data_IF_712446626656
#
_entry.id   IF_712446626656
#
_cell.length_a   1.000
_cell.length_b   1.000
_cell.length_c   1.000
_cell.angle_alpha   90.00
_cell.angle_beta   90.00
_cell.angle_gamma   90.00
#
_symmetry.space_group_name_H-M   'P 1'
#
loop_
_entity.id
_entity.type
_entity.pdbx_description
1 polymer ?
#
# COMPACT_ATOMS: atom_id res chain seq x y z
N UNK A 1 -9.85 13.90 27.38
CA UNK A 1 -10.06 13.87 25.76
C UNK A 1 -9.09 15.60 25.60
N UNK A 2 -8.81 15.31 24.79
CA UNK A 2 -7.96 16.39 23.90
C UNK A 2 -9.47 17.71 23.68
N UNK A 3 -9.11 19.25 23.80
CA UNK A 3 -10.22 19.86 23.65
C UNK A 3 -10.33 20.59 22.28
N UNK A 4 -9.02 20.31 21.66
CA UNK A 4 -8.57 20.83 20.32
C UNK A 4 -8.77 20.18 19.56
N UNK A 5 -8.66 19.09 19.47
CA UNK A 5 -8.59 17.80 18.25
C UNK A 5 -9.85 16.26 18.66
N UNK A 6 -10.59 16.02 17.51
CA UNK A 6 -11.35 14.91 17.32
C UNK A 6 -11.04 14.38 17.50
N UNK A 7 -11.51 12.63 17.61
CA UNK A 7 -10.89 11.28 17.88
C UNK A 7 -9.97 11.07 16.75
N UNK A 8 -10.44 10.84 15.57
CA UNK A 8 -9.91 10.39 14.69
C UNK A 8 -8.26 11.78 14.35
N UNK A 9 -8.37 12.41 14.39
CA UNK A 9 -7.88 14.00 14.24
C UNK A 9 -6.08 13.29 15.27
N UNK A 10 -6.56 13.08 16.23
CA UNK A 10 -5.51 12.54 17.43
C UNK A 10 -5.26 11.36 16.76
N UNK A 11 -5.90 10.46 16.51
CA UNK A 11 -5.42 9.16 15.54
C UNK A 11 -4.42 9.50 14.30
N UNK A 12 -4.51 10.16 13.32
CA UNK A 12 -3.82 10.80 12.36
C UNK A 12 -2.89 11.08 12.87
N UNK A 13 -2.72 11.90 13.73
CA UNK A 13 -1.29 12.66 14.20
C UNK A 13 -0.68 11.60 15.67
N UNK A 14 -0.67 10.38 15.52
CA UNK A 14 -0.37 9.35 16.28
C UNK A 14 0.48 8.95 15.52
N UNK A 15 -0.30 8.49 13.97
CA UNK A 15 0.24 7.76 12.63
C UNK A 15 1.57 7.98 12.67
N UNK A 16 1.45 9.57 11.70
CA UNK A 16 2.07 10.01 11.21
C UNK A 16 3.42 10.57 11.79
N UNK A 17 3.48 10.74 13.45
CA UNK A 17 4.94 10.64 14.24
C UNK A 17 5.40 9.37 14.50
N UNK A 18 4.59 8.53 13.76
CA UNK A 18 5.60 7.06 14.12
C UNK A 18 6.87 6.91 12.90
N UNK A 19 7.45 6.13 13.72
CA UNK A 19 8.93 5.31 12.97
C UNK A 19 8.54 5.13 11.61
N UNK A 20 7.60 4.03 11.74
CA UNK A 20 6.69 3.36 10.62
C UNK A 20 6.78 4.24 9.38
N UNK A 21 5.95 5.23 9.65
CA UNK A 21 5.30 6.07 8.87
C UNK A 21 6.47 6.91 8.44
N UNK A 22 8.09 7.20 8.85
CA UNK A 22 8.69 7.93 8.20
C UNK A 22 9.62 6.74 7.32
N UNK A 23 9.61 5.73 7.74
CA UNK A 23 10.45 4.84 6.25
C UNK A 23 9.36 4.78 4.94
N UNK A 24 8.36 4.65 5.18
CA UNK A 24 7.94 5.12 3.78
C UNK A 24 8.08 5.61 2.80
N UNK A 25 9.07 6.63 3.42
CA UNK A 25 9.76 7.64 2.42
C UNK A 25 10.79 6.76 1.50
N UNK A 26 11.49 6.00 2.18
CA UNK A 26 12.18 5.30 1.34
C UNK A 26 11.87 3.15 1.65
N UNK A 27 10.58 3.14 0.93
CA UNK A 27 10.34 2.12 0.98
C UNK A 27 9.39 1.87 -0.67
N UNK A 28 9.90 1.51 -1.55
CA UNK A 28 9.16 1.51 -3.38
C UNK A 28 7.94 0.82 -2.96
N UNK A 29 7.58 1.55 -4.03
CA UNK A 29 5.78 1.14 -4.05
C UNK A 29 6.32 -0.07 -4.98
N UNK A 30 6.32 -0.06 -6.20
CA UNK A 30 6.54 -1.67 -6.82
C UNK A 30 7.90 -1.74 -7.59
N UNK A 31 8.28 -0.98 -8.16
CA UNK A 31 9.82 -0.75 -9.15
C UNK A 31 11.13 -0.07 -8.20
N UNK A 32 11.84 -1.75 -8.32
CA UNK A 32 13.28 -1.01 -7.51
C UNK A 32 14.08 -0.20 -8.51
N UNK A 33 13.72 1.00 -8.80
CA UNK A 33 14.84 1.59 -9.77
C UNK A 33 15.89 2.15 -9.21
N UNK A 34 17.03 1.70 -9.53
CA UNK A 34 18.12 2.38 -7.97
C UNK A 34 18.43 3.11 -8.30
N UNK A 35 18.19 4.77 -9.49
CA UNK A 35 18.84 5.51 -9.18
C UNK A 35 17.96 6.90 -9.81
N UNK A 36 16.67 7.00 -9.84
CA UNK A 36 15.69 7.86 -9.67
C UNK A 36 14.94 8.34 -8.81
N UNK A 37 15.47 9.70 -8.18
CA UNK A 37 14.04 10.50 -7.57
C UNK A 37 13.22 10.94 -7.85
N UNK A 38 12.67 9.95 -9.48
CA UNK A 38 11.05 10.43 -9.76
C UNK A 38 10.02 8.96 -9.63
N UNK A 39 10.95 8.07 -8.90
CA UNK A 39 10.05 6.95 -8.33
C UNK A 39 8.73 7.32 -7.43
N UNK A 40 7.91 6.88 -7.55
CA UNK A 40 6.73 6.23 -6.53
C UNK A 40 7.12 6.18 -5.17
N UNK A 41 7.54 6.52 -4.17
CA UNK A 41 7.49 5.79 -3.18
C UNK A 41 6.16 5.55 -2.16
N UNK A 42 6.15 4.64 -1.25
CA UNK A 42 4.77 4.52 -0.55
C UNK A 42 4.41 5.54 0.21
N UNK A 43 5.10 6.11 0.59
CA UNK A 43 5.04 7.83 1.23
C UNK A 43 3.85 8.72 0.52
N UNK A 44 5.02 8.61 -0.92
CA UNK A 44 3.85 9.24 -1.98
C UNK A 44 2.46 9.20 -2.49
N UNK A 45 2.58 7.55 -2.33
CA UNK A 45 1.47 7.00 -2.82
C UNK A 45 0.56 6.87 -1.48
N UNK A 46 0.64 6.86 -0.41
CA UNK A 46 -0.26 7.01 0.98
C UNK A 46 -0.36 8.67 0.99
N UNK A 47 0.28 9.70 0.13
CA UNK A 47 -0.46 10.98 -0.05
C UNK A 47 -1.40 11.24 -0.77
N UNK A 48 -1.39 10.85 -1.99
CA UNK A 48 -2.44 10.42 -3.10
C UNK A 48 -3.44 9.28 -2.72
N UNK A 49 -3.66 8.56 -1.87
CA UNK A 49 -4.60 7.62 -1.30
C UNK A 49 -5.11 8.78 -0.50
N UNK A 50 -4.50 9.26 0.47
CA UNK A 50 -5.47 10.56 1.37
C UNK A 50 -5.93 11.34 0.83
N UNK A 51 -5.21 11.96 -0.26
CA UNK A 51 -5.81 13.17 -0.83
C UNK A 51 -7.20 12.96 -1.80
N UNK A 52 -7.13 11.67 -2.42
CA UNK A 52 -8.05 11.66 -3.15
C UNK A 52 -9.60 10.79 -2.20
N UNK A 53 -8.94 10.09 -1.41
CA UNK A 53 -10.37 10.17 -0.41
C UNK A 53 -10.65 10.64 0.46
N UNK A 54 -10.11 11.66 0.88
CA UNK A 54 -10.98 13.01 1.44
C UNK A 54 -11.37 13.80 0.62
N UNK A 55 -11.02 13.98 -1.10
CA UNK A 55 -12.02 14.36 -2.00
C UNK A 55 -13.28 13.65 -2.05
N UNK A 56 -13.72 12.28 -2.08
CA UNK A 56 -14.57 11.52 -1.98
C UNK A 56 -15.45 11.52 -1.25
N UNK A 57 -14.90 11.62 0.55
CA UNK A 57 -15.27 11.55 1.59
C UNK A 57 -16.21 12.62 2.08
N UNK A 58 -15.19 13.65 1.34
CA UNK A 58 -16.20 15.47 1.26
C UNK A 58 -17.59 15.23 0.67
N UNK A 59 -17.63 15.12 -0.46
CA UNK A 59 -18.12 15.39 -1.75
C UNK A 59 -19.57 13.73 -1.17
N UNK A 60 -19.23 12.96 -0.70
CA UNK A 60 -20.36 12.41 -0.27
C UNK A 60 -21.10 12.82 1.29
N UNK A 61 -20.10 13.55 1.90
CA UNK A 61 -20.65 14.05 3.45
C UNK A 61 -20.10 13.34 4.45
N UNK A 62 -19.14 12.37 4.37
CA UNK A 62 -18.68 11.55 5.45
C UNK A 62 -17.34 12.10 6.01
N UNK A 63 -16.99 11.27 7.06
CA UNK A 63 -15.91 11.78 7.88
C UNK A 63 -14.49 11.82 7.24
N UNK A 64 -13.65 13.29 6.44
CA UNK A 64 -12.77 13.71 6.21
C UNK A 64 -11.77 13.19 7.11
N UNK A 65 -11.77 13.03 8.50
CA UNK A 65 -10.79 12.48 9.49
C UNK A 65 -10.80 11.53 9.92
N UNK A 66 -11.31 10.61 9.60
CA UNK A 66 -11.31 9.16 9.44
C UNK A 66 -10.98 8.39 8.40
N UNK A 67 -11.61 8.95 7.46
CA UNK A 67 -10.91 8.21 5.82
C UNK A 67 -9.30 8.62 5.62
N UNK A 68 -8.59 10.07 6.51
CA UNK A 68 -7.85 10.55 6.40
C UNK A 68 -6.61 9.61 7.62
N UNK A 69 -7.39 9.49 8.50
CA UNK A 69 -6.20 8.59 9.56
C UNK A 69 -6.47 7.06 9.44
N UNK A 70 -7.19 6.39 8.28
CA UNK A 70 -7.12 5.09 7.76
C UNK A 70 -5.83 5.17 6.15
N UNK A 71 -5.94 6.06 5.86
CA UNK A 71 -5.27 6.30 4.29
C UNK A 71 -3.54 6.69 4.96
N UNK A 72 -3.61 7.29 6.32
CA UNK A 72 -2.30 7.23 6.37
C UNK A 72 -1.35 6.22 7.09
N UNK A 73 -2.27 5.03 7.82
CA UNK A 73 -1.77 4.37 8.50
C UNK A 73 -2.06 2.57 7.50
N UNK A 74 -2.73 2.72 6.44
CA UNK A 74 -3.08 1.72 5.76
C UNK A 74 -1.76 0.60 5.65
N UNK A 75 -0.08 1.02 4.70
CA UNK A 75 0.70 0.50 4.29
C UNK A 75 2.22 0.68 5.37
N UNK A 76 1.68 0.73 6.68
CA UNK A 76 2.39 1.02 7.83
C UNK A 76 3.51 -0.33 7.85
N UNK A 77 3.08 -1.32 7.39
CA UNK A 77 3.41 -2.87 7.89
C UNK A 77 4.14 -3.53 6.69
N UNK A 78 4.06 -2.29 5.58
CA UNK A 78 4.76 -2.99 4.05
C UNK A 78 5.81 -3.42 4.08
N UNK A 79 6.60 -4.15 3.37
CA UNK A 79 7.83 -5.04 3.14
C UNK A 79 8.87 -3.75 2.88
N UNK A 80 10.22 -3.94 2.66
CA UNK A 80 11.34 -3.57 1.78
C UNK A 80 10.72 -4.20 0.41
N UNK A 81 11.31 -3.25 -0.87
CA UNK A 81 10.97 -4.09 -2.47
C UNK A 81 9.37 -4.15 -2.61
N UNK A 82 8.87 -3.41 -1.56
CA UNK A 82 6.96 -3.42 -2.19
C UNK A 82 6.64 -5.26 -2.23
N UNK A 83 5.96 -5.36 -3.00
CA UNK A 83 5.40 -6.53 -3.29
C UNK A 83 6.22 -8.01 -3.38
N UNK A 84 7.42 -7.87 -4.37
CA UNK A 84 8.27 -8.73 -4.14
C UNK A 84 9.14 -9.34 -2.83
N UNK A 85 8.91 -8.26 -1.90
CA UNK A 85 9.00 -8.32 -0.66
C UNK A 85 8.47 -9.08 0.22
N UNK A 86 7.13 -8.55 0.35
CA UNK A 86 5.71 -9.10 0.69
C UNK A 86 6.07 -10.80 -0.07
N UNK A 87 5.86 -11.28 -1.26
CA UNK A 87 5.55 -12.51 -1.35
C UNK A 87 6.79 -13.30 -0.60
N UNK A 88 8.31 -12.73 -0.70
CA UNK A 88 9.58 -13.17 -0.30
C UNK A 88 9.61 -13.95 1.24
N UNK A 89 8.89 -12.49 2.08
CA UNK A 89 8.25 -12.72 3.35
C UNK A 89 7.03 -14.31 3.64
N UNK A 90 6.04 -13.51 3.26
CA UNK A 90 5.44 -14.59 2.95
C UNK A 90 6.08 -16.21 2.76
N UNK A 91 6.96 -16.06 1.86
CA UNK A 91 6.92 -17.79 1.49
C UNK A 91 7.76 -18.12 2.93
N UNK A 92 8.77 -16.99 3.29
CA UNK A 92 9.61 -17.58 4.37
C UNK A 92 8.62 -17.82 5.99
N UNK A 93 8.11 -17.01 6.10
CA UNK A 93 7.39 -17.57 6.89
C UNK A 93 6.48 -18.83 7.68
N UNK A 94 5.57 -18.75 5.89
CA UNK A 94 4.92 -20.53 5.80
C UNK A 94 6.26 -21.33 5.69
N UNK A 95 7.53 -21.18 5.38
CA UNK A 95 8.48 -22.45 5.45
C UNK A 95 8.72 -22.59 6.80
N UNK A 96 8.73 -21.57 7.36
CA UNK A 96 9.22 -21.54 9.69
C UNK A 96 8.22 -21.70 9.76
N UNK A 97 7.04 -21.64 9.85
CA UNK A 97 5.68 -21.76 10.98
C UNK A 97 4.57 -21.97 10.24
N UNK A 98 4.69 -22.73 8.75
CA UNK A 98 3.16 -22.53 8.41
C UNK A 98 2.36 -21.17 8.02
N UNK A 99 2.94 -19.77 9.08
CA UNK A 99 1.81 -19.09 8.82
C UNK A 99 1.66 -18.28 8.10
N UNK A 100 0.81 -17.31 7.20
CA UNK A 100 1.15 -16.33 6.11
C UNK A 100 2.00 -14.90 6.70
N UNK A 101 2.12 -14.35 6.06
CA UNK A 101 1.96 -12.84 5.82
C UNK A 101 1.47 -12.00 4.97
N UNK A 102 0.92 -10.82 5.66
CA UNK A 102 0.47 -9.45 5.27
C UNK A 102 0.32 -8.54 5.51
N UNK A 103 0.61 -7.78 4.61
CA UNK A 103 1.20 -6.17 4.90
C UNK A 103 -0.25 -5.12 6.16
N UNK A 104 -0.95 -5.69 5.10
CA UNK A 104 -1.92 -5.13 6.30
C UNK A 104 -2.72 -5.62 7.76
N UNK A 105 -2.24 -6.99 7.82
CA UNK A 105 -2.16 -7.48 9.16
C UNK A 105 -0.72 -6.87 10.17
N UNK A 106 0.19 -6.94 9.13
CA UNK A 106 1.06 -6.46 9.94
C UNK A 106 0.91 -4.78 10.22
N UNK A 107 0.32 -4.02 9.34
CA UNK A 107 0.38 -2.52 9.47
C UNK A 107 -0.85 -2.26 10.55
N UNK A 108 -1.56 -3.34 11.17
CA UNK A 108 -1.90 -3.15 12.55
C UNK A 108 -1.17 -3.78 14.05
N UNK A 109 -0.67 -4.49 13.45
CA UNK A 109 0.49 -5.07 14.26
C UNK A 109 1.20 -3.90 14.65
N UNK A 110 1.75 -3.02 13.48
CA UNK A 110 2.90 -1.97 14.12
C UNK A 110 1.76 -0.94 14.54
N UNK A 111 0.45 -0.88 14.24
CA UNK A 111 0.10 0.16 15.27
C UNK A 111 -0.56 -0.37 16.60
N UNK A 112 -0.64 -1.24 16.72
CA UNK A 112 -1.37 -2.18 17.84
C UNK A 112 -0.16 -2.00 18.96
N UNK A 113 0.77 -2.59 18.71
CA UNK A 113 2.12 -3.14 19.31
C UNK A 113 3.51 -3.06 19.05
N UNK A 114 3.84 -2.69 17.60
CA UNK A 114 5.56 -2.33 17.53
C UNK A 114 5.92 -0.72 17.73
N UNK A 115 4.92 -0.11 17.38
CA UNK A 115 5.35 1.69 17.59
C UNK A 115 5.18 1.78 19.25
N UNK A 116 5.75 2.93 19.80
CA UNK A 116 6.02 3.77 21.41
C UNK A 116 6.31 2.64 22.16
N UNK A 117 7.77 1.77 21.66
CA UNK A 117 7.96 0.65 22.44
C UNK A 117 7.23 -0.31 23.26
N UNK A 118 6.45 -0.80 22.04
CA UNK A 118 5.73 -2.31 22.84
C UNK A 118 4.51 -1.77 22.94
N UNK A 119 3.98 -0.60 23.39
CA UNK A 119 2.69 0.06 23.72
C UNK A 119 1.51 0.03 22.83
N UNK A 120 2.37 0.14 21.53
CA UNK A 120 1.00 1.23 20.23
C UNK A 120 0.44 2.25 20.46
N UNK A 121 -0.19 2.59 19.64
CA UNK A 121 -0.13 3.93 19.22
C UNK A 121 -2.12 4.30 20.14
N UNK A 122 -2.71 3.41 20.35
CA UNK A 122 -4.14 3.25 21.17
C UNK A 122 -4.61 4.19 20.13
N UNK A 123 -5.47 3.66 18.70
CA UNK A 123 -6.09 4.32 17.93
C UNK A 123 -7.56 3.46 18.04
N UNK A 124 -8.70 4.08 17.68
CA UNK A 124 -9.64 4.14 17.47
C UNK A 124 -10.21 2.96 16.40
N UNK A 125 -11.50 2.18 17.07
CA UNK A 125 -11.74 1.22 16.33
C UNK A 125 -11.32 1.10 14.86
N UNK A 126 -12.63 1.75 14.62
CA UNK A 126 -12.91 2.49 13.01
C UNK A 126 -11.77 2.91 12.33
N UNK A 127 -10.54 2.87 12.97
CA UNK A 127 -9.66 3.46 12.11
C UNK A 127 -8.22 2.22 12.45
N UNK A 128 -8.53 1.58 12.69
CA UNK A 128 -7.68 -0.15 13.03
C UNK A 128 -8.49 -0.92 12.22
N UNK A 129 -9.57 -1.36 12.13
CA UNK A 129 -10.51 -1.76 10.94
C UNK A 129 -10.25 -1.51 9.90
N UNK A 130 -10.29 0.20 9.47
CA UNK A 130 -10.00 0.55 8.39
C UNK A 130 -8.62 0.14 7.61
N UNK A 131 -7.39 0.60 8.40
CA UNK A 131 -6.06 -0.16 8.32
C UNK A 131 -6.22 -1.82 7.64
N UNK A 132 -6.63 -2.65 9.01
CA UNK A 132 -6.57 -4.11 8.79
C UNK A 132 -7.47 -4.25 7.34
N UNK A 133 -8.14 -3.95 6.85
CA UNK A 133 -9.00 -4.27 5.91
C UNK A 133 -9.30 -3.76 4.64
N UNK A 134 -8.44 -2.64 4.86
CA UNK A 134 -8.19 -2.22 3.15
C UNK A 134 -7.70 -3.00 2.00
N UNK A 135 -7.43 -3.81 2.84
CA UNK A 135 -7.18 -5.23 1.59
C UNK A 135 -7.66 -6.78 2.01
N UNK A 136 -7.27 -7.50 1.47
CA UNK A 136 -7.98 -8.98 1.75
C UNK A 136 -9.54 -9.36 1.52
N UNK A 137 -10.04 -10.42 2.04
CA UNK A 137 -11.28 -10.75 1.95
C UNK A 137 -12.22 -10.02 2.23
N UNK A 138 -12.24 -9.26 3.68
CA UNK A 138 -13.09 -8.54 4.61
C UNK A 138 -12.93 -7.35 4.15
N UNK A 139 -14.24 -6.98 4.08
CA UNK A 139 -14.45 -5.48 3.92
C UNK A 139 -14.31 -4.51 5.18
N UNK A 140 -13.95 -2.94 4.86
CA UNK A 140 -14.13 -2.30 6.08
C UNK A 140 -15.47 -2.19 6.80
N UNK A 141 -16.00 -1.82 7.86
CA UNK A 141 -16.97 -1.88 8.60
C UNK A 141 -17.46 -0.70 8.09
N UNK A 142 -17.06 0.45 8.18
CA UNK A 142 -16.97 2.35 7.86
C UNK A 142 -16.93 2.20 6.61
N UNK A 143 -17.78 3.49 5.71
CA UNK A 143 -17.75 3.26 4.43
C UNK A 143 -16.65 4.39 4.34
N UNK A 144 -15.77 5.39 5.09
CA UNK A 144 -14.52 5.68 4.47
C UNK A 144 -13.77 5.07 4.65
N UNK A 145 -13.57 3.71 5.56
CA UNK A 145 -12.96 2.28 5.14
C UNK A 145 -12.64 2.24 4.05
N UNK A 146 -13.90 2.10 3.07
CA UNK A 146 -14.30 1.30 2.06
C UNK A 146 -13.74 2.12 0.83
N UNK A 147 -13.77 3.57 1.08
CA UNK A 147 -13.39 4.63 0.06
C UNK A 147 -11.70 4.17 0.39
N UNK A 148 -11.08 4.23 1.24
CA UNK A 148 -9.81 4.45 1.20
C UNK A 148 -9.52 2.93 0.62
N UNK A 149 -10.19 1.76 0.60
CA UNK A 149 -9.80 -0.08 0.06
C UNK A 149 -10.00 0.18 -1.66
N UNK A 150 -10.79 0.78 -1.94
CA UNK A 150 -10.86 1.60 -3.49
C UNK A 150 -9.86 2.36 -4.11
N UNK A 151 -9.38 3.18 -3.18
CA UNK A 151 -8.72 4.62 -3.37
C UNK A 151 -7.51 4.06 -3.57
N UNK A 152 -6.95 3.12 -2.80
CA UNK A 152 -5.69 2.44 -2.79
C UNK A 152 -5.32 1.82 -3.88
N UNK A 153 -6.61 1.31 -4.54
CA UNK A 153 -6.32 0.28 -5.85
C UNK A 153 -6.22 1.38 -6.87
N UNK A 154 -6.67 2.39 -6.77
CA UNK A 154 -7.26 3.08 -8.00
C UNK A 154 -5.83 4.63 -8.61
N UNK A 155 -5.04 4.40 -7.11
CA UNK A 155 -4.12 5.39 -7.25
C UNK A 155 -3.24 4.53 -8.03
N UNK A 156 -2.57 3.04 -6.73
CA UNK A 156 -1.78 2.20 -7.17
C UNK A 156 -1.77 2.32 -8.91
N UNK A 157 -2.61 1.40 -9.49
CA UNK A 157 -3.04 1.53 -11.16
C UNK A 157 -2.31 2.59 -11.71
N UNK A 158 -2.83 3.84 -11.77
CA UNK A 158 -2.50 4.65 -12.18
C UNK A 158 -0.86 4.99 -12.19
N UNK A 159 -0.45 5.27 -10.94
CA UNK A 159 1.12 5.15 -10.28
C UNK A 159 1.69 4.31 -11.29
N UNK A 160 1.51 3.42 -11.48
CA UNK A 160 2.47 2.25 -12.19
C UNK A 160 2.40 2.33 -13.33
N UNK A 161 1.43 2.65 -14.08
CA UNK A 161 1.00 3.11 -15.88
C UNK A 161 2.44 4.15 -15.79
N UNK A 162 2.32 5.15 -14.99
CA UNK A 162 2.94 6.06 -15.44
C UNK A 162 4.29 5.82 -15.33
N UNK A 163 4.59 5.46 -14.00
CA UNK A 163 5.94 4.92 -13.60
C UNK A 163 6.53 3.90 -14.89
N UNK A 164 5.69 2.89 -15.07
CA UNK A 164 6.02 2.05 -16.12
C UNK A 164 6.53 2.64 -17.53
N UNK A 165 5.68 3.52 -17.97
CA UNK A 165 5.83 4.46 -18.84
C UNK A 165 7.59 5.41 -18.98
N UNK A 166 7.58 5.49 -18.13
CA UNK A 166 8.63 6.40 -17.83
C UNK A 166 9.92 6.18 -17.52
N UNK A 167 9.65 4.25 -17.11
CA UNK A 167 11.18 3.40 -17.16
C UNK A 167 11.23 3.09 -18.07
N UNK A 168 10.43 2.90 -19.36
CA UNK A 168 10.68 2.46 -20.85
C UNK A 168 10.09 1.19 -20.65
N UNK A 169 9.70 0.43 -19.89
CA UNK A 169 8.86 -0.83 -19.22
C UNK A 169 7.46 -1.17 -20.17
N UNK A 170 7.16 -0.04 -20.63
CA UNK A 170 5.32 -0.22 -21.47
C UNK A 170 5.31 1.10 -22.11
N UNK A 171 5.24 0.87 -23.13
CA UNK A 171 4.95 1.88 -24.42
C UNK A 171 3.67 2.47 -24.26
N UNK A 172 2.88 3.50 -23.94
CA UNK A 172 1.39 3.77 -24.20
C UNK A 172 0.58 3.74 -25.23
N UNK A 173 1.00 2.96 -26.07
CA UNK A 173 0.18 2.51 -27.39
C UNK A 173 -0.24 0.97 -26.97
N UNK A 174 0.55 0.32 -26.38
CA UNK A 174 -0.14 -1.22 -25.48
C UNK A 174 -0.82 -0.89 -24.62
N UNK A 175 -1.21 -0.15 -24.05
CA UNK A 175 -2.26 0.08 -23.03
C UNK A 175 -3.72 -0.66 -23.85
N UNK A 176 -4.84 -1.27 -22.73
CA UNK A 176 -5.77 -1.40 -23.29
C UNK A 176 -6.61 -0.09 -23.81
N UNK A 177 -6.89 -0.07 -25.28
CA UNK A 177 -7.50 0.96 -25.46
C UNK A 177 -8.97 1.67 -25.28
N UNK A 178 -10.17 0.89 -25.57
CA UNK A 178 -11.19 0.51 -24.72
C UNK A 178 -10.87 1.07 -23.44
N UNK A 179 -10.29 0.78 -22.61
CA UNK A 179 -10.63 1.13 -21.33
C UNK A 179 -9.57 2.70 -21.10
N UNK A 180 -9.09 3.09 -21.91
CA UNK A 180 -8.22 4.33 -22.16
C UNK A 180 -9.33 5.25 -22.69
N UNK A 181 -9.81 4.95 -23.36
CA UNK A 181 -10.89 6.15 -23.99
C UNK A 181 -12.21 6.12 -23.15
N UNK A 182 -12.45 5.35 -22.07
CA UNK A 182 -13.37 5.43 -21.39
C UNK A 182 -12.84 5.98 -20.03
N UNK A 183 -12.10 5.86 -19.48
CA UNK A 183 -11.28 6.02 -18.22
C UNK A 183 -10.23 7.43 -18.56
N UNK A 184 -9.61 7.45 -19.96
CA UNK A 184 -8.72 8.83 -20.19
C UNK A 184 -7.39 8.25 -20.24
N UNK A 185 -6.69 9.32 -21.32
CA UNK A 185 -5.30 9.18 -22.07
C UNK A 185 -4.19 9.26 -20.93
N UNK A 186 -4.58 10.09 -19.85
CA UNK A 186 -3.19 10.14 -18.33
C UNK A 186 -3.60 9.99 -17.05
N UNK A 187 -3.00 9.60 -16.23
CA UNK A 187 -3.09 9.75 -14.88
C UNK A 187 -4.45 10.69 -13.85
N UNK A 188 -4.19 12.17 -14.49
CA UNK A 188 -4.72 12.66 -13.56
C UNK A 188 -6.59 12.50 -14.59
N UNK A 189 -6.50 12.06 -15.58
CA UNK A 189 -7.74 12.15 -16.20
C UNK A 189 -8.40 10.74 -15.72
N UNK A 190 -7.77 9.68 -15.45
CA UNK A 190 -8.20 8.75 -15.05
C UNK A 190 -8.37 8.43 -13.84
N UNK A 191 -7.61 9.05 -12.95
CA UNK A 191 -7.83 9.36 -11.67
C UNK A 191 -9.33 10.23 -11.74
N UNK A 192 -9.67 11.12 -12.30
CA UNK A 192 -10.93 11.86 -12.58
C UNK A 192 -12.23 11.36 -12.76
N UNK A 193 -11.57 10.38 -13.56
CA UNK A 193 -13.15 9.91 -14.26
C UNK A 193 -13.76 8.69 -13.04
N UNK A 194 -12.50 8.50 -12.82
CA UNK A 194 -12.65 7.45 -11.51
C UNK A 194 -13.44 7.67 -10.21
N UNK A 195 -13.27 8.85 -9.61
CA UNK A 195 -13.37 9.36 -8.88
C UNK A 195 -14.78 10.18 -8.96
N UNK A 196 -14.97 10.67 -10.00
CA UNK A 196 -16.58 10.89 -10.68
C UNK A 196 -17.48 9.57 -10.16
N UNK A 197 -17.17 8.60 -11.01
CA UNK A 197 -18.04 7.65 -11.33
C UNK A 197 -18.32 6.89 -9.90
N UNK A 198 -16.82 6.89 -8.74
CA UNK A 198 -17.31 6.40 -7.36
C UNK A 198 -17.91 7.21 -6.64
N UNK A 199 -18.00 8.97 -6.55
CA UNK A 199 -19.37 9.53 -6.02
C UNK A 199 -20.38 9.98 -6.77
N UNK A 200 -20.90 9.80 -7.65
CA UNK A 200 -21.96 9.36 -7.97
C UNK A 200 -22.67 8.17 -8.32
N UNK A 201 -22.20 7.17 -8.14
CA UNK A 201 -22.53 5.75 -8.22
C UNK A 201 -22.93 4.99 -6.65
N UNK A 202 -22.21 5.97 -5.87
CA UNK A 202 -22.22 5.80 -4.27
C UNK A 202 -23.04 6.22 -3.60
N UNK A 203 -23.41 7.79 -4.39
CA UNK A 203 -24.33 8.64 -3.34
C UNK A 203 -26.02 8.01 -4.00
N UNK A 204 -25.72 7.12 -5.30
CA UNK A 204 -27.33 6.86 -5.58
C UNK A 204 -27.73 5.27 -4.86
N UNK A 205 -26.82 4.79 -4.81
CA UNK A 205 -26.80 3.02 -4.30
C UNK A 205 -26.89 3.53 -2.82
N UNK A 206 -26.42 4.14 -2.43
CA UNK A 206 -26.14 4.54 -0.49
C UNK A 206 -25.19 3.69 -0.04
N UNK A 207 -24.21 3.09 -0.87
CA UNK A 207 -23.12 2.44 -0.43
C UNK A 207 -21.57 2.61 -1.10
N UNK A 208 -20.97 2.68 -0.68
CA UNK A 208 -19.51 2.58 -1.65
C UNK A 208 -18.85 1.63 -2.37
N UNK A 209 -19.55 2.10 -4.34
CA UNK A 209 -19.48 1.41 -5.06
C UNK A 209 -19.00 2.03 -6.49
N UNK A 210 -18.30 1.61 -7.04
CA UNK A 210 -18.27 1.94 -8.77
C UNK A 210 -19.03 1.56 -9.75
N UNK A 211 -19.55 2.07 -10.65
CA UNK A 211 -20.54 1.09 -11.76
C UNK A 211 -20.01 0.36 -12.19
N UNK A 212 -20.66 -0.80 -12.55
CA UNK A 212 -20.26 -1.66 -13.44
C UNK A 212 -19.09 -1.43 -14.46
N UNK A 213 -19.99 -0.25 -15.73
CA UNK A 213 -18.49 -0.32 -16.36
C UNK A 213 -17.25 0.16 -16.32
N UNK A 214 -16.78 0.80 -15.46
CA UNK A 214 -15.93 2.15 -14.85
C UNK A 214 -15.35 0.83 -13.98
N UNK A 215 -16.35 0.23 -13.26
CA UNK A 215 -15.09 -1.38 -11.96
C UNK A 215 -14.52 -2.15 -13.23
N UNK A 216 -15.42 -2.53 -14.43
CA UNK A 216 -14.72 -3.57 -15.46
C UNK A 216 -13.90 -2.57 -15.77
N UNK A 217 -13.23 -1.98 -16.15
CA UNK A 217 -12.40 -1.18 -16.83
C UNK A 217 -10.89 -1.21 -15.79
N UNK A 218 -11.34 -0.52 -14.74
CA UNK A 218 -9.96 -0.44 -13.60
C UNK A 218 -9.54 -2.05 -13.35
N UNK A 219 -10.59 -3.00 -13.07
CA UNK A 219 -10.30 -4.60 -13.36
C UNK A 219 -9.05 -5.25 -14.69
N UNK A 220 -9.95 -4.85 -15.69
CA UNK A 220 -8.93 -4.81 -17.14
C UNK A 220 -7.82 -4.24 -16.76
N UNK A 221 -7.76 -2.63 -17.01
CA UNK A 221 -6.44 -2.19 -16.52
C UNK A 221 -5.36 -2.74 -15.39
N UNK A 222 -5.61 -3.17 -14.08
CA UNK A 222 -5.08 -4.30 -13.33
C UNK A 222 -4.81 -5.15 -13.83
N UNK A 223 -5.55 -5.98 -14.58
CA UNK A 223 -5.03 -7.71 -15.14
C UNK A 223 -3.98 -7.51 -15.94
N UNK A 224 -3.94 -6.35 -17.20
CA UNK A 224 -2.98 -5.69 -17.80
C UNK A 224 -1.54 -5.47 -17.26
N UNK A 225 -1.64 -4.82 -16.27
CA UNK A 225 -0.61 -4.31 -15.43
C UNK A 225 -0.02 -5.40 -15.20
N UNK A 226 -0.67 -6.51 -14.33
CA UNK A 226 -0.62 -7.79 -13.66
C UNK A 226 0.93 -8.31 -14.93
N UNK A 227 -0.29 -8.26 -15.37
CA UNK A 227 0.62 -9.99 -16.57
C UNK A 227 1.95 -9.20 -17.18
N UNK A 228 1.81 -7.86 -17.67
CA UNK A 228 2.42 -6.96 -18.79
C UNK A 228 3.48 -6.48 -17.84
N UNK A 229 3.43 -6.42 -16.90
CA UNK A 229 4.71 -4.95 -16.25
C UNK A 229 4.92 -6.12 -14.54
N UNK A 230 3.76 -6.37 -13.80
CA UNK A 230 4.56 -7.10 -13.04
C UNK A 230 5.17 -8.78 -12.38
N UNK A 231 4.98 -9.41 -13.68
CA UNK A 231 5.01 -10.87 -14.55
C UNK A 231 6.15 -10.31 -15.23
N UNK A 232 6.37 -9.29 -15.94
CA UNK A 232 7.83 -9.34 -16.72
C UNK A 232 8.86 -9.68 -16.47
N UNK A 233 10.20 -9.94 -17.76
CA UNK A 233 10.69 -10.31 -17.53
C UNK A 233 11.93 -9.26 -16.56
N UNK A 234 11.73 -8.32 -17.10
CA UNK A 234 12.65 -7.06 -15.50
C UNK A 234 12.47 -7.32 -14.27
N UNK A 235 11.28 -7.61 -14.20
CA UNK A 235 10.63 -7.42 -12.89
C UNK A 235 11.08 -8.93 -11.97
N UNK A 236 10.68 -9.99 -12.93
CA UNK A 236 11.52 -11.39 -12.17
C UNK A 236 12.87 -11.36 -11.64
N UNK A 237 13.79 -10.59 -12.72
CA UNK A 237 15.30 -10.45 -12.01
C UNK A 237 15.10 -9.48 -10.82
N UNK A 238 14.43 -8.49 -10.46
CA UNK A 238 14.13 -7.68 -9.72
C UNK A 238 13.52 -8.38 -8.42
N UNK A 239 12.54 -9.38 -8.35
CA UNK A 239 12.08 -10.44 -7.73
C UNK A 239 12.85 -11.42 -6.97
N UNK A 240 13.88 -11.88 -7.74
CA UNK A 240 14.79 -13.08 -7.38
C UNK A 240 16.02 -12.04 -6.36
N UNK A 241 16.06 -11.12 -6.73
CA UNK A 241 17.23 -10.14 -5.99
C UNK A 241 16.47 -9.88 -4.69
N UNK A 242 15.39 -9.32 -4.39
CA UNK A 242 15.10 -9.30 -3.56
C UNK A 242 14.39 -10.08 -2.59
N UNK A 243 13.90 -11.09 -3.26
CA UNK A 243 14.06 -12.84 -2.16
C UNK A 243 14.96 -13.18 -1.60
N UNK A 244 15.91 -13.31 -2.40
CA UNK A 244 17.52 -13.40 -2.31
C UNK A 244 17.89 -12.73 -0.86
N UNK A 245 17.70 -11.49 -1.06
CA UNK A 245 18.07 -10.29 0.30
C UNK A 245 17.38 -10.70 1.25
N UNK A 246 16.02 -11.23 0.68
CA UNK A 246 14.95 -11.23 2.64
C UNK A 246 15.44 -12.22 3.09
N UNK A 247 15.67 -13.77 1.73
CA UNK A 247 15.89 -15.07 2.96
C UNK A 247 17.06 -14.80 3.79
N UNK A 248 18.32 -14.26 3.02
CA UNK A 248 19.32 -14.36 3.69
C UNK A 248 19.49 -13.33 5.16
N UNK A 249 18.84 -11.96 5.42
CA UNK A 249 18.73 -11.72 6.43
C UNK A 249 17.68 -12.67 7.45
N UNK A 250 16.65 -12.54 6.88
CA UNK A 250 15.61 -13.48 7.49
C UNK A 250 16.49 -14.61 8.68
N UNK A 251 17.77 -15.50 7.51
CA UNK A 251 18.14 -16.31 7.52
C UNK A 251 19.12 -16.66 9.04
N UNK A 252 19.74 -15.40 9.04
CA UNK A 252 20.89 -14.42 9.77
C UNK A 252 19.98 -14.25 11.19
N UNK A 253 19.51 -13.54 11.01
CA UNK A 253 18.30 -13.23 12.53
C UNK A 253 18.00 -14.18 13.02
N UNK A 254 17.71 -15.74 12.51
CA UNK A 254 17.24 -16.75 13.49
C UNK A 254 18.19 -17.75 13.60
N UNK A 255 19.72 -17.94 12.52
CA UNK A 255 20.67 -17.97 13.54
C UNK A 255 21.46 -17.52 14.73
N UNK A 256 21.19 -16.21 14.49
CA UNK A 256 21.52 -15.21 15.64
C UNK A 256 20.85 -15.20 17.12
N UNK A 257 19.50 -16.74 16.88
CA UNK A 257 18.41 -16.42 18.21
C UNK A 257 17.19 -15.54 17.61
N UNK A 258 17.67 -14.65 17.15
CA UNK A 258 15.76 -14.14 17.19
C UNK A 258 14.64 -15.17 17.22
N UNK A 259 13.66 -14.91 17.34
CA UNK A 259 12.43 -15.59 16.96
C UNK A 259 11.75 -15.68 15.97
N UNK A 260 11.45 -16.20 15.38
CA UNK A 260 10.00 -15.89 14.18
C UNK A 260 9.84 -14.47 14.25
N UNK A 261 8.70 -14.17 15.07
CA UNK A 261 7.98 -13.17 15.11
C UNK A 261 8.58 -12.20 15.18
N UNK A 262 10.09 -11.89 15.47
CA UNK A 262 11.07 -10.41 15.76
C UNK A 262 11.74 -10.84 14.31
N UNK A 263 12.23 -11.54 13.51
CA UNK A 263 12.66 -12.05 12.72
C UNK A 263 11.71 -10.80 11.35
N UNK A 264 10.41 -10.99 11.24
CA UNK A 264 9.51 -11.20 10.69
C UNK A 264 9.16 -9.36 11.09
N UNK A 265 9.28 -8.71 11.96
CA UNK A 265 9.23 -7.42 12.48
C UNK A 265 10.42 -6.82 12.22
N UNK A 266 11.48 -7.27 12.09
CA UNK A 266 12.53 -6.50 11.85
C UNK A 266 12.55 -6.37 10.22
N UNK A 267 12.52 -7.82 9.52
CA UNK A 267 12.58 -7.41 7.85
C UNK A 267 11.60 -6.60 7.32
N UNK A 268 10.27 -6.60 7.90
CA UNK A 268 9.41 -6.04 7.20
C UNK A 268 9.43 -4.43 8.04
N UNK A 269 10.18 -3.96 8.82
CA UNK A 269 10.12 -2.57 9.19
C UNK A 269 11.62 -2.01 8.65
N UNK A 270 12.35 -2.92 7.78
CA UNK A 270 13.37 -2.15 6.73
C UNK A 270 13.33 -1.43 6.04
N UNK A 271 13.88 0.10 5.70
CA UNK A 271 13.96 0.41 4.19
C UNK A 271 14.96 -0.29 2.72
N UNK A 272 14.62 -0.27 1.71
CA UNK A 272 14.87 -1.04 0.79
C UNK A 272 16.42 -0.74 0.97
N UNK A 273 16.94 0.21 0.69
CA UNK A 273 18.34 1.26 1.45
C UNK A 273 19.15 0.42 2.41
N UNK A 274 18.21 0.08 3.37
CA UNK A 274 18.85 -0.60 4.74
C UNK A 274 18.99 -2.11 4.59
N UNK A 275 18.00 -2.44 3.88
CA UNK A 275 17.82 -3.91 4.03
C UNK A 275 19.11 -4.44 2.51
N UNK A 276 19.65 -4.08 1.88
CA UNK A 276 20.43 -4.15 0.97
C UNK A 276 21.82 -3.96 1.78
N UNK A 277 22.21 -2.78 2.17
CA UNK A 277 23.34 -2.47 3.36
C UNK A 277 23.30 -3.72 4.13
N UNK A 278 22.28 -4.06 4.80
CA UNK A 278 22.23 -5.07 5.73
C UNK A 278 23.07 -6.57 5.48
N UNK A 279 21.92 -6.67 4.53
CA UNK A 279 22.85 -8.28 3.22
C UNK A 279 23.79 -8.12 3.04
N UNK A 280 24.36 -7.15 2.95
CA UNK A 280 25.81 -6.62 2.10
C UNK A 280 27.11 -7.00 3.14
N UNK A 281 26.12 -6.31 4.49
CA UNK A 281 27.27 -6.70 6.08
C UNK A 281 26.78 -7.92 6.28
N UNK A 282 26.68 -9.10 5.66
CA UNK A 282 26.25 -10.18 6.56
C UNK A 282 27.41 -11.11 5.61
N UNK A 283 28.82 -10.51 4.47
CA UNK A 283 29.55 -11.06 4.04
C UNK A 283 30.67 -11.69 4.46
#
# INVERSE_FOLDING_TARGET
MNPLRLAYQVDRDRIIHTSAFRRLKHKTQVFVVPDSDHVVTRMTHTIDVQQVARTITRALNLNEDLAEAVAWGHDLGHTPFGHAGEEALDELLQERSGRRFRHNEHSLRVVDVLERDGRGLNLTHEVRDGILNHTGPNEPDTLEGRIVRLVDRVAYINHDIDDAVRAGMLDPAELPQDEIDLLGPTGSRRIDALVHDLVETSAQAGDIRQSDEVGTAMLALRSFMFDRVYLGEAARAEHARARATMRRIFEHLLERGDSVDDAVDYVAGMTDRFALSYAESLN
#
